data_IF_062771831018
#
_entry.id   IF_062771831018
#
_cell.length_a   1.000
_cell.length_b   1.000
_cell.length_c   1.000
_cell.angle_alpha   90.00
_cell.angle_beta   90.00
_cell.angle_gamma   90.00
#
_symmetry.space_group_name_H-M   'P 1'
#
loop_
_entity.id
_entity.type
_entity.pdbx_description
1 polymer ?
#
# COMPACT_ATOMS: atom_id res chain seq x y z
N UNK A 1 3.90 18.17 22.09
CA UNK A 1 3.46 18.39 21.13
C UNK A 1 3.55 18.91 19.47
N UNK A 2 4.63 19.67 19.31
CA UNK A 2 5.00 19.88 17.56
C UNK A 2 5.90 18.91 17.56
N UNK A 3 6.64 18.20 18.27
CA UNK A 3 7.49 17.09 18.05
C UNK A 3 6.86 15.58 17.06
N UNK A 4 5.61 15.39 17.90
CA UNK A 4 4.50 14.41 17.71
C UNK A 4 4.11 14.62 16.14
N UNK A 5 3.95 15.99 16.20
CA UNK A 5 3.45 16.56 14.46
C UNK A 5 3.98 16.59 13.96
N UNK A 6 5.27 16.59 14.18
CA UNK A 6 6.34 17.06 13.06
C UNK A 6 6.69 15.12 12.77
N UNK A 7 6.65 13.91 13.94
CA UNK A 7 7.09 13.14 13.21
C UNK A 7 6.46 12.20 12.53
N UNK A 8 4.63 12.90 12.60
CA UNK A 8 3.43 11.98 11.59
C UNK A 8 3.68 12.65 10.37
N UNK A 9 4.57 13.81 9.94
CA UNK A 9 3.97 14.28 8.62
C UNK A 9 5.51 14.14 8.29
N UNK A 10 6.85 13.68 8.80
CA UNK A 10 7.69 12.63 7.91
C UNK A 10 7.54 11.60 7.72
N UNK A 11 6.63 11.00 8.16
CA UNK A 11 6.26 9.43 8.64
C UNK A 11 5.06 9.22 7.43
N UNK A 12 4.43 10.37 7.48
CA UNK A 12 3.28 10.04 6.09
C UNK A 12 4.06 10.87 4.90
N UNK A 13 5.16 11.61 4.98
CA UNK A 13 5.56 11.75 3.41
C UNK A 13 6.46 10.27 2.72
N UNK A 14 7.24 9.69 3.86
CA UNK A 14 7.60 8.51 3.34
C UNK A 14 6.66 7.54 2.67
N UNK A 15 5.46 7.74 3.16
CA UNK A 15 4.32 6.70 2.46
C UNK A 15 4.42 7.01 1.15
N UNK A 16 4.49 8.38 1.06
CA UNK A 16 4.21 8.61 -0.38
C UNK A 16 5.28 8.51 -1.33
N UNK A 17 6.69 8.68 -0.79
CA UNK A 17 7.81 8.08 -1.78
C UNK A 17 8.18 6.97 -1.73
N UNK A 18 7.45 5.81 -1.05
CA UNK A 18 7.64 4.68 -1.36
C UNK A 18 6.21 4.31 -2.62
N UNK A 19 5.17 4.83 -2.20
CA UNK A 19 4.32 4.40 -3.15
C UNK A 19 4.66 5.58 -4.50
N UNK A 20 4.92 6.23 -4.46
CA UNK A 20 5.30 6.50 -5.88
C UNK A 20 6.68 5.95 -6.69
N UNK A 21 7.73 5.67 -5.50
CA UNK A 21 8.56 4.08 -6.16
C UNK A 21 7.95 2.64 -7.07
N UNK A 22 6.38 2.43 -6.29
CA UNK A 22 5.85 1.63 -6.88
C UNK A 22 5.28 1.46 -7.57
N UNK A 23 4.54 2.67 -8.04
CA UNK A 23 3.84 3.28 -9.15
C UNK A 23 5.26 3.40 -10.41
N UNK A 24 5.82 4.02 -9.89
CA UNK A 24 6.86 4.11 -11.11
C UNK A 24 7.71 2.68 -11.57
N UNK A 25 7.97 2.05 -11.13
CA UNK A 25 8.60 0.74 -11.18
C UNK A 25 8.06 0.28 -11.52
N UNK A 26 6.85 -0.27 -11.32
CA UNK A 26 6.31 -1.85 -11.19
C UNK A 26 4.78 -1.19 -12.04
N UNK A 27 4.57 0.23 -12.70
CA UNK A 27 3.14 0.46 -13.49
C UNK A 27 3.97 1.26 -14.72
N UNK A 28 4.80 2.21 -14.29
CA UNK A 28 4.93 2.95 -15.44
C UNK A 28 6.13 2.18 -16.01
N UNK A 29 7.12 2.30 -15.63
CA UNK A 29 8.31 2.20 -16.35
C UNK A 29 8.35 -0.27 -16.54
N UNK A 30 7.21 -0.44 -16.74
CA UNK A 30 6.96 -1.55 -17.35
C UNK A 30 6.05 -1.52 -18.05
N UNK A 31 5.21 -0.60 -18.78
CA UNK A 31 4.46 -0.62 -19.76
C UNK A 31 5.57 -0.24 -20.97
N UNK A 32 6.62 0.40 -20.53
CA UNK A 32 7.41 0.58 -21.67
C UNK A 32 8.45 -0.50 -22.55
N UNK A 33 7.46 -1.55 -22.78
CA UNK A 33 8.06 -2.60 -23.56
C UNK A 33 8.07 -2.36 -25.14
N UNK A 34 7.35 -1.13 -25.51
CA UNK A 34 6.77 -0.89 -26.98
C UNK A 34 8.04 0.17 -27.02
N UNK A 35 9.00 1.22 -26.21
CA UNK A 35 9.32 2.49 -26.37
C UNK A 35 11.04 2.27 -26.41
N UNK A 36 11.63 2.06 -27.44
CA UNK A 36 13.41 1.90 -27.37
C UNK A 36 13.92 3.89 -26.97
N UNK A 37 13.23 4.57 -25.73
CA UNK A 37 13.29 6.53 -25.41
C UNK A 37 13.79 6.18 -24.58
N UNK A 38 15.39 6.48 -24.51
CA UNK A 38 16.62 6.60 -23.41
C UNK A 38 16.12 8.27 -22.83
N UNK A 39 15.31 8.21 -22.24
CA UNK A 39 14.05 9.85 -21.63
C UNK A 39 14.35 9.26 -20.24
N UNK A 40 15.07 9.20 -19.02
CA UNK A 40 15.28 9.34 -17.79
C UNK A 40 14.16 11.19 -17.63
N UNK A 41 13.42 10.98 -18.28
CA UNK A 41 12.10 12.42 -17.90
C UNK A 41 11.70 11.47 -16.38
N UNK A 42 12.18 12.41 -15.13
CA UNK A 42 11.81 12.15 -14.11
C UNK A 42 9.81 12.15 -14.35
N UNK A 43 9.37 11.17 -14.58
CA UNK A 43 8.24 11.53 -14.30
C UNK A 43 7.28 12.28 -12.90
N UNK A 44 6.69 13.31 -13.50
CA UNK A 44 6.46 14.06 -12.83
C UNK A 44 5.16 14.00 -12.35
N UNK A 45 4.92 12.82 -11.74
CA UNK A 45 3.31 12.42 -11.31
C UNK A 45 3.06 12.46 -9.96
N UNK A 46 2.12 12.76 -9.05
CA UNK A 46 1.21 12.83 -8.14
C UNK A 46 1.00 11.43 -8.03
N UNK A 47 1.86 10.76 -6.82
CA UNK A 47 1.40 9.29 -6.85
C UNK A 47 -0.27 8.74 -6.16
N UNK A 48 -0.26 9.84 -5.15
CA UNK A 48 -1.88 10.13 -4.91
C UNK A 48 -3.30 10.17 -6.08
N UNK A 49 -2.52 10.95 -7.10
CA UNK A 49 -3.77 11.02 -8.21
C UNK A 49 -3.45 10.24 -9.28
N UNK A 50 -2.90 9.55 -9.47
CA UNK A 50 -2.35 8.19 -10.33
C UNK A 50 -3.31 7.83 -10.97
N UNK A 51 -3.79 7.93 -12.11
CA UNK A 51 -4.97 6.90 -12.81
C UNK A 51 -4.53 5.64 -13.48
N UNK A 52 -4.88 4.49 -12.75
CA UNK A 52 -4.77 3.55 -13.49
C UNK A 52 -5.11 3.31 -14.69
N UNK A 53 -4.73 2.33 -15.77
CA UNK A 53 -5.48 2.27 -16.90
C UNK A 53 -6.48 1.31 -17.22
N UNK A 54 -6.22 0.43 -16.41
CA UNK A 54 -7.14 -1.04 -16.13
C UNK A 54 -7.25 -1.52 -14.54
N UNK A 55 -7.95 -1.25 -13.85
CA UNK A 55 -8.22 -1.87 -12.53
C UNK A 55 -9.10 -3.25 -12.40
N UNK A 56 -8.40 -4.33 -13.72
CA UNK A 56 -8.66 -5.41 -13.75
C UNK A 56 -7.29 -6.27 -13.58
N UNK A 57 -6.22 -5.37 -13.68
CA UNK A 57 -5.50 -6.39 -13.36
C UNK A 57 -4.68 -6.58 -11.62
N UNK A 58 -4.14 -7.41 -11.55
CA UNK A 58 -4.34 -7.51 -9.80
C UNK A 58 -3.40 -6.90 -9.28
N UNK A 59 -1.94 -6.59 -10.14
CA UNK A 59 -0.68 -5.68 -9.74
C UNK A 59 -1.64 -4.29 -9.93
N UNK A 60 -2.45 -3.63 -10.69
CA UNK A 60 -3.27 -2.14 -10.58
C UNK A 60 -4.25 -2.30 -9.57
N UNK A 61 -4.90 -3.21 -9.41
CA UNK A 61 -5.72 -3.25 -8.28
C UNK A 61 -5.01 -3.11 -7.09
N UNK A 62 -4.30 -3.90 -6.88
CA UNK A 62 -3.68 -3.97 -5.49
C UNK A 62 -2.41 -2.46 -5.47
N UNK A 63 -2.04 -2.02 -5.81
CA UNK A 63 -1.40 -0.23 -6.33
C UNK A 63 -2.45 0.39 -6.05
N UNK A 64 -3.93 0.59 -6.82
CA UNK A 64 -5.19 1.25 -6.24
C UNK A 64 -5.40 0.99 -5.18
N UNK A 65 -5.44 -0.27 -4.18
CA UNK A 65 -5.33 0.01 -2.74
C UNK A 65 -4.59 0.14 -2.20
N UNK A 66 -2.68 0.57 -2.07
CA UNK A 66 -1.74 1.24 -1.44
C UNK A 66 -1.93 2.81 -1.86
N UNK A 67 -2.15 3.11 -2.70
CA UNK A 67 -2.87 4.22 -2.98
C UNK A 67 -4.03 4.60 -2.14
N UNK A 68 -4.83 3.83 -2.03
CA UNK A 68 -5.87 4.50 -1.40
C UNK A 68 -5.31 4.56 0.31
N UNK A 69 -4.44 3.17 1.02
CA UNK A 69 -4.09 3.26 2.27
C UNK A 69 -3.27 4.87 2.55
N UNK A 70 -2.77 5.38 1.13
CA UNK A 70 -1.46 6.48 1.48
C UNK A 70 -2.65 7.48 1.30
N UNK A 71 -3.41 7.88 0.68
CA UNK A 71 -4.18 8.83 0.87
C UNK A 71 -5.01 8.95 2.29
N UNK A 72 -5.27 7.62 2.95
CA UNK A 72 -5.79 8.11 4.34
C UNK A 72 -5.41 7.67 5.37
N UNK A 73 -3.56 7.65 5.50
CA UNK A 73 -2.76 8.15 5.83
C UNK A 73 -2.35 9.56 6.03
N UNK A 74 -2.41 10.36 4.65
CA UNK A 74 -2.35 11.33 4.44
C UNK A 74 -3.16 12.20 4.97
N UNK A 75 -4.35 12.35 5.12
CA UNK A 75 -5.60 12.60 5.54
C UNK A 75 -5.47 12.41 7.31
N UNK A 76 -5.02 11.62 7.82
CA UNK A 76 -4.99 11.57 9.31
C UNK A 76 -3.93 11.90 9.78
N UNK A 77 -2.34 12.16 8.66
CA UNK A 77 -1.48 13.24 9.43
C UNK A 77 -1.97 14.40 9.38
N UNK A 78 -3.14 15.19 8.30
CA UNK A 78 -3.30 16.32 8.26
C UNK A 78 -4.42 16.27 9.43
N UNK A 79 -5.23 15.81 9.57
CA UNK A 79 -6.33 15.47 10.73
C UNK A 79 -5.73 16.09 12.08
N UNK A 80 -3.75 14.87 12.72
CA UNK A 80 -3.74 15.57 13.54
C UNK A 80 -2.73 17.11 13.85
N UNK A 81 -2.35 17.14 12.41
CA UNK A 81 -1.83 18.50 12.70
C UNK A 81 -3.11 19.61 12.71
N UNK A 82 -3.90 19.15 12.98
CA UNK A 82 -5.38 20.84 12.82
C UNK A 82 -6.31 20.31 14.05
N UNK A 83 -5.99 19.09 14.61
CA UNK A 83 -6.53 18.49 16.09
C UNK A 83 -8.16 18.53 15.69
N UNK A 84 -8.02 18.15 14.52
CA UNK A 84 -9.69 17.52 13.62
C UNK A 84 -10.20 15.95 14.34
N UNK A 85 -10.85 16.36 14.95
CA UNK A 85 -11.27 14.81 16.43
C UNK A 85 -12.08 14.15 15.22
N UNK A 86 -13.09 14.61 14.61
CA UNK A 86 -13.81 13.67 14.00
C UNK A 86 -13.18 13.17 12.54
N UNK A 87 -12.35 13.63 11.86
CA UNK A 87 -11.26 13.40 10.99
C UNK A 87 -9.84 12.47 11.08
N UNK A 88 -9.74 12.56 12.21
CA UNK A 88 -8.56 11.66 13.00
C UNK A 88 -9.64 10.03 13.07
N UNK A 89 -10.35 10.24 13.43
CA UNK A 89 -11.56 9.31 13.67
C UNK A 89 -11.78 8.43 12.39
N UNK A 90 -12.43 9.18 11.36
CA UNK A 90 -12.89 8.99 9.95
C UNK A 90 -11.74 8.39 8.94
N UNK A 91 -10.30 8.81 8.87
CA UNK A 91 -8.87 8.54 8.06
C UNK A 91 -8.23 7.34 8.87
N UNK A 92 -8.69 7.11 9.97
CA UNK A 92 -7.85 6.41 10.80
C UNK A 92 -8.61 5.20 10.62
N UNK A 93 -10.25 4.87 10.35
CA UNK A 93 -11.24 3.94 10.28
C UNK A 93 -10.72 3.85 8.53
N UNK A 94 -10.83 4.59 7.74
CA UNK A 94 -9.85 4.15 6.86
C UNK A 94 -8.78 3.48 6.39
N UNK A 95 -7.83 3.84 7.07
CA UNK A 95 -6.76 3.17 7.03
C UNK A 95 -6.42 1.69 7.76
N UNK A 96 -7.56 1.31 8.71
CA UNK A 96 -7.81 -0.10 8.93
C UNK A 96 -8.67 -0.97 8.12
N UNK A 97 -9.17 -0.59 7.32
CA UNK A 97 -10.64 -0.52 6.37
C UNK A 97 -9.90 -1.72 4.76
N UNK A 98 -8.59 -0.42 4.61
CA UNK A 98 -7.78 -0.22 3.21
C UNK A 98 -6.88 -1.93 3.47
N UNK A 99 -5.98 -1.25 4.64
CA UNK A 99 -5.35 -2.29 4.74
C UNK A 99 -5.74 -3.82 5.59
N UNK A 100 -6.94 -3.89 5.59
CA UNK A 100 -7.77 -5.18 5.88
C UNK A 100 -7.84 -5.62 4.35
N UNK A 101 -8.23 -4.86 3.26
CA UNK A 101 -8.47 -5.63 1.60
C UNK A 101 -6.98 -5.63 1.60
N UNK A 102 -6.17 -5.05 1.56
CA UNK A 102 -4.45 -5.17 1.13
C UNK A 102 -4.19 -6.48 2.02
N UNK A 103 -4.82 -6.64 2.84
CA UNK A 103 -3.65 -8.47 3.45
C UNK A 103 -4.60 -9.14 2.53
N UNK A 104 -6.37 -9.52 2.57
CA UNK A 104 -7.11 -10.54 1.58
C UNK A 104 -6.72 -9.99 0.35
N UNK A 105 -6.13 -9.47 -0.30
CA UNK A 105 -5.84 -9.67 -1.56
C UNK A 105 -4.30 -10.04 -1.88
N UNK A 106 -3.83 -9.79 -1.30
CA UNK A 106 -2.15 -10.32 -0.73
C UNK A 106 -2.45 -12.09 -0.76
N UNK A 107 -3.77 -11.99 0.11
CA UNK A 107 -3.39 -13.63 0.48
C UNK A 107 -3.98 -14.13 -0.54
N UNK A 108 -5.06 -13.56 -1.11
CA UNK A 108 -5.38 -14.17 -2.99
C UNK A 108 -4.31 -14.09 -3.59
N UNK A 109 -4.03 -12.97 -3.90
CA UNK A 109 -2.28 -13.15 -5.26
C UNK A 109 -1.37 -14.12 -4.35
N UNK A 110 -1.20 -14.35 -3.60
CA UNK A 110 -0.32 -15.31 -2.92
C UNK A 110 -0.28 -16.49 -3.30
N UNK A 111 -1.48 -17.20 -3.44
CA UNK A 111 -2.63 -18.66 -3.80
C UNK A 111 -1.42 -19.14 -5.22
N UNK A 112 -1.23 -17.61 -6.09
CA UNK A 112 -0.62 -18.41 -7.41
C UNK A 112 0.75 -17.79 -7.07
N UNK A 113 1.23 -17.03 -6.27
CA UNK A 113 2.92 -17.03 -6.70
C UNK A 113 3.44 -18.27 -6.18
N UNK A 114 5.03 -18.95 -6.72
CA UNK A 114 5.79 -19.58 -6.47
C UNK A 114 6.34 -19.25 -4.87
N UNK A 115 6.53 -20.51 -4.07
CA UNK A 115 6.98 -20.35 -3.15
C UNK A 115 8.40 -19.42 -2.94
N UNK A 116 8.53 -18.85 -1.70
CA UNK A 116 9.41 -18.12 -1.67
C UNK A 116 9.36 -16.62 -0.64
N UNK A 117 11.01 -16.30 -0.72
CA UNK A 117 11.25 -15.21 0.52
C UNK A 117 10.23 -14.14 0.22
N UNK A 118 10.15 -13.63 -0.82
CA UNK A 118 9.67 -12.47 -1.31
C UNK A 118 7.69 -12.50 -1.17
N UNK A 119 7.11 -13.71 -1.53
CA UNK A 119 6.12 -13.96 -1.22
C UNK A 119 5.52 -14.31 0.33
N UNK A 120 6.37 -14.86 1.34
CA UNK A 120 6.44 -14.63 2.47
C UNK A 120 6.46 -13.45 2.96
N UNK A 121 7.61 -12.86 3.10
CA UNK A 121 7.80 -10.97 3.28
C UNK A 121 6.30 -10.19 3.26
N UNK A 122 6.01 -10.36 2.06
CA UNK A 122 4.51 -9.85 1.63
C UNK A 122 3.47 -10.02 2.37
N UNK A 123 3.06 -11.39 3.08
CA UNK A 123 2.34 -11.84 3.54
C UNK A 123 2.55 -11.52 4.95
N UNK A 124 3.50 -11.58 5.70
CA UNK A 124 4.07 -11.12 6.97
C UNK A 124 3.88 -9.51 6.94
N UNK A 125 4.03 -8.62 6.16
CA UNK A 125 3.92 -7.39 6.09
C UNK A 125 2.58 -6.97 5.69
N UNK A 126 2.05 -7.28 5.17
CA UNK A 126 0.84 -7.41 5.07
C UNK A 126 -0.67 -7.52 6.27
N UNK A 127 -0.11 -8.43 6.75
CA UNK A 127 -1.01 -9.10 7.65
C UNK A 127 -0.44 -8.25 9.20
N UNK A 128 1.21 -7.62 9.31
CA UNK A 128 1.47 -6.73 10.17
C UNK A 128 0.82 -5.41 10.04
N UNK A 129 0.58 -5.03 8.63
CA UNK A 129 -0.33 -3.71 8.74
C UNK A 129 -1.45 -3.52 9.13
N UNK A 130 -1.98 -4.75 8.56
CA UNK A 130 -3.66 -4.52 9.03
C UNK A 130 -3.92 -5.02 10.73
N UNK A 131 -2.69 -5.86 11.18
CA UNK A 131 -2.74 -5.56 12.79
C UNK A 131 -2.53 -4.38 13.48
N UNK A 132 -1.39 -3.63 12.98
CA UNK A 132 -0.88 -2.58 13.53
C UNK A 132 -1.99 -1.36 13.39
N UNK A 133 -2.84 -1.43 12.30
CA UNK A 133 -3.92 -0.25 11.81
C UNK A 133 -5.00 -0.21 12.41
N UNK A 134 -5.11 -1.47 13.22
CA UNK A 134 -6.38 -1.64 14.30
C UNK A 134 -5.83 -1.17 15.01
N UNK A 135 -4.24 -1.52 16.32
CA UNK A 135 -4.10 -0.44 17.15
C UNK A 135 -3.82 0.75 16.94
N UNK A 136 -3.54 1.24 16.15
CA UNK A 136 -3.77 2.51 15.61
C UNK A 136 -4.79 3.20 15.45
N UNK A 137 -5.79 3.02 14.81
CA UNK A 137 -7.37 3.28 15.03
C UNK A 137 -7.78 3.48 16.52
N UNK A 138 -7.26 1.73 17.52
CA UNK A 138 -7.92 2.33 18.85
C UNK A 138 -6.79 3.28 19.53
N UNK A 139 -5.72 3.51 19.53
CA UNK A 139 -4.96 5.15 20.58
C UNK A 139 -5.39 6.19 19.49
N UNK A 140 -5.62 6.12 18.50
CA UNK A 140 -6.46 7.90 17.97
C UNK A 140 -7.75 8.02 18.37
N UNK A 141 -8.40 6.80 18.51
CA UNK A 141 -10.11 6.96 19.03
C UNK A 141 -9.65 7.58 20.62
N UNK A 142 -8.90 6.93 21.33
CA UNK A 142 -8.65 7.58 22.47
C UNK A 142 -7.98 8.74 22.71
N UNK A 143 -6.88 9.57 21.60
CA UNK A 143 -6.48 10.44 21.41
C UNK A 143 -7.76 11.67 21.00
N UNK A 144 -8.17 11.62 19.88
CA UNK A 144 -9.66 12.13 19.56
C UNK A 144 -10.19 12.26 20.85
N UNK A 145 -10.54 11.84 21.87
CA UNK A 145 -11.83 11.12 23.16
C UNK A 145 -10.52 12.23 24.16
N UNK A 146 -9.21 12.32 23.75
CA UNK A 146 -8.85 13.22 25.18
C UNK A 146 -8.84 14.89 24.88
N UNK A 147 -8.82 15.58 26.57
CA UNK A 147 -9.26 16.57 26.66
C UNK A 147 -7.88 17.36 26.61
N UNK A 148 -7.41 18.74 26.36
CA UNK A 148 -6.47 19.50 26.30
C UNK A 148 -5.36 19.26 27.46
N UNK A 149 -6.12 19.30 28.85
CA UNK A 149 -5.25 19.28 29.94
C UNK A 149 -4.78 17.41 30.45
N UNK A 150 -5.15 16.55 29.16
CA UNK A 150 -5.05 15.04 29.11
C UNK A 150 -3.49 15.15 28.95
N UNK A 151 -2.29 14.43 30.15
CA UNK A 151 -1.18 14.21 29.89
C UNK A 151 -1.12 12.51 28.22
N UNK A 152 -1.00 13.28 27.17
CA UNK A 152 -1.61 12.33 26.32
C UNK A 152 0.49 12.17 25.64
N UNK A 153 1.56 12.14 26.56
CA UNK A 153 2.52 12.10 26.10
C UNK A 153 2.99 10.81 25.43
N UNK A 154 2.62 9.82 26.35
CA UNK A 154 2.47 8.05 26.05
C UNK A 154 1.36 7.32 25.02
N UNK A 155 1.01 7.73 24.66
CA UNK A 155 0.06 7.99 23.73
C UNK A 155 0.32 8.42 22.25
N UNK A 156 1.19 9.57 22.93
CA UNK A 156 1.42 10.11 21.27
C UNK A 156 3.02 8.76 21.27
N UNK A 157 3.49 9.01 21.87
CA UNK A 157 4.61 8.16 21.68
C UNK A 157 3.92 6.95 20.68
N UNK A 158 3.11 6.07 21.54
CA UNK A 158 2.14 4.48 21.00
C UNK A 158 1.87 5.22 19.05
N UNK A 159 1.57 6.19 19.22
CA UNK A 159 1.16 6.33 18.24
C UNK A 159 2.03 6.26 17.12
N UNK A 160 3.34 7.22 17.30
CA UNK A 160 4.43 7.40 16.67
C UNK A 160 5.02 6.01 16.03
N UNK A 161 5.39 5.45 17.27
CA UNK A 161 6.14 4.05 16.86
C UNK A 161 4.99 2.82 16.46
N UNK A 162 3.59 3.34 16.07
CA UNK A 162 2.50 2.38 15.33
C UNK A 162 2.81 2.49 13.88
N UNK A 163 2.91 4.26 13.56
CA UNK A 163 3.43 4.74 12.36
C UNK A 163 4.79 4.61 11.75
N UNK A 164 5.20 4.34 12.66
CA UNK A 164 6.72 3.99 12.07
C UNK A 164 6.79 2.17 11.54
N UNK A 165 6.16 1.28 12.59
CA UNK A 165 5.82 -0.21 12.17
C UNK A 165 4.51 0.17 11.08
N UNK A 166 4.00 0.58 10.92
CA UNK A 166 2.76 0.73 9.68
C UNK A 166 3.91 1.15 8.58
N UNK A 167 5.00 2.46 8.49
CA UNK A 167 5.52 2.78 7.31
C UNK A 167 6.75 1.37 6.69
N UNK A 168 7.39 0.97 7.82
CA UNK A 168 8.01 0.18 7.68
C UNK A 168 7.46 -1.74 7.04
N UNK A 169 6.44 -1.45 7.36
CA UNK A 169 5.52 -2.79 6.35
C UNK A 169 5.37 -2.55 5.43
N UNK A 170 4.94 -1.35 5.18
CA UNK A 170 4.69 -1.07 3.77
C UNK A 170 5.75 -0.42 2.80
N UNK A 171 6.75 -0.03 3.25
CA UNK A 171 7.70 -0.09 2.35
C UNK A 171 8.40 -1.36 2.12
N UNK A 172 8.47 -2.91 2.56
CA UNK A 172 8.18 -3.64 2.57
C UNK A 172 6.93 -4.18 1.28
N UNK A 173 6.20 -3.55 0.97
CA UNK A 173 4.84 -3.62 0.37
C UNK A 173 5.40 -3.45 -1.26
N UNK A 174 5.75 -2.10 -0.82
CA UNK A 174 5.91 -1.28 -2.03
C UNK A 174 7.25 -1.58 -3.07
N UNK A 175 8.23 -2.11 -1.94
CA UNK A 175 9.49 -2.65 -2.87
C UNK A 175 9.28 -3.76 -3.19
N UNK A 176 8.38 -4.95 -3.29
CA UNK A 176 8.21 -6.20 -3.27
C UNK A 176 8.46 -6.05 -5.13
N UNK A 177 9.20 -5.59 -5.41
CA UNK A 177 8.85 -5.65 -7.44
C UNK A 177 8.80 -7.12 -7.38
N UNK A 178 9.72 -8.40 -7.19
CA UNK A 178 9.24 -9.49 -7.71
C UNK A 178 8.35 -10.04 -7.80
N UNK A 179 7.34 -9.79 -6.56
CA UNK A 179 5.97 -10.50 -6.17
C UNK A 179 5.06 -9.40 -7.66
N UNK A 180 5.63 -8.31 -7.60
CA UNK A 180 4.96 -7.60 -8.75
C UNK A 180 4.87 -8.07 -10.27
N UNK A 181 6.02 -8.59 -10.81
CA UNK A 181 6.35 -9.06 -11.72
C UNK A 181 5.97 -10.78 -11.84
N UNK A 182 6.08 -11.04 -10.69
CA UNK A 182 5.29 -12.60 -10.94
C UNK A 182 3.98 -12.32 -10.99
N UNK A 183 3.26 -11.58 -10.45
CA UNK A 183 1.86 -10.98 -10.98
C UNK A 183 1.60 -10.86 -12.29
N UNK A 184 2.25 -10.30 -12.89
CA UNK A 184 2.08 -10.58 -14.85
C UNK A 184 2.26 -11.53 -15.50
N UNK A 185 3.43 -12.41 -15.03
CA UNK A 185 3.75 -13.39 -15.30
C UNK A 185 2.52 -14.34 -15.31
N UNK A 186 1.86 -14.60 -14.31
CA UNK A 186 0.66 -15.29 -13.72
C UNK A 186 -0.47 -15.36 -14.75
N UNK A 187 -0.46 -13.89 -15.63
CA UNK A 187 -1.45 -13.93 -16.96
C UNK A 187 -1.08 -14.39 -17.96
N UNK A 188 0.14 -14.01 -18.35
CA UNK A 188 0.60 -14.89 -19.48
C UNK A 188 0.11 -16.48 -19.51
N UNK A 189 0.36 -16.89 -18.73
CA UNK A 189 0.30 -18.54 -18.66
C UNK A 189 -1.42 -18.76 -18.52
N UNK A 190 -2.41 -18.14 -18.33
CA UNK A 190 -3.77 -17.81 -18.35
C UNK A 190 -3.92 -17.66 -19.85
N UNK A 191 -3.32 -16.37 -20.31
CA UNK A 191 -3.65 -15.95 -21.74
C UNK A 191 -3.20 -17.02 -22.83
N UNK A 192 -2.45 -17.86 -22.83
CA UNK A 192 -1.90 -19.14 -23.89
C UNK A 192 -2.72 -20.27 -23.45
N UNK A 193 -3.75 -20.51 -23.47
CA UNK A 193 -4.93 -21.52 -24.09
C UNK A 193 -6.07 -22.30 -24.35
N UNK A 194 -6.05 -21.08 -25.28
CA UNK A 194 -6.89 -21.55 -26.40
C UNK A 194 -6.24 -22.20 -28.08
N UNK A 195 -5.05 -22.54 -27.67
CA UNK A 195 -4.74 -23.66 -29.01
C UNK A 195 -5.00 -24.90 -28.68
N UNK A 196 -6.72 -25.05 -28.96
CA UNK A 196 -7.55 -26.84 -28.89
C UNK A 196 -6.23 -27.64 -28.91
N UNK A 197 -6.77 -28.82 -28.28
CA UNK A 197 -5.98 -29.85 -28.33
C UNK A 197 -6.42 -30.28 -30.24
N UNK A 198 -5.25 -30.01 -30.83
CA UNK A 198 -5.20 -31.17 -32.15
C UNK A 198 -4.96 -32.00 -31.96
N UNK A 199 -6.46 -33.06 -31.23
CA UNK A 199 -6.65 -34.24 -31.84
C UNK A 199 -6.40 -34.46 -32.86
N UNK A 200 -5.28 -34.79 -33.30
CA UNK A 200 -5.55 -35.83 -34.87
C UNK A 200 -5.55 -37.12 -34.89
N UNK A 201 -6.85 -37.27 -35.04
CA UNK A 201 -7.57 -38.66 -35.02
C UNK A 201 -6.88 -39.52 -36.24
N UNK A 202 -7.17 -41.43 -35.41
CA UNK A 202 -6.40 -42.14 -35.94
C UNK A 202 -7.61 -42.48 -37.26
N UNK A 203 -7.96 -42.07 -37.94
CA UNK A 203 -8.55 -43.31 -39.19
C UNK A 203 -7.42 -43.79 -40.29
#
# INVERSE_FOLDING_TARGET
MAEFKKQISELSEKFIEDLKYAIETNIINNDDDDDEGDDEEETNFDPLEYKFLSTKAPKEKFMESLQKVTKSIVALSNAIQKNERSNMIRSTGDVATVFTQINNEATEIARSLPDGKAKEKLLESTSRCKTSSVQLKINISVKASSDESDDVSDLNNKIVGLFELINQCFSVIAHSDRVYNDMDFNKQSFGSSTSSWNTISWN
#
